data_IF_234437129043
#
_entry.id   IF_234437129043
#
_cell.length_a   1.000
_cell.length_b   1.000
_cell.length_c   1.000
_cell.angle_alpha   90.00
_cell.angle_beta   90.00
_cell.angle_gamma   90.00
#
_symmetry.space_group_name_H-M   'P 1'
#
loop_
_entity.id
_entity.type
_entity.pdbx_description
1 polymer ?
#
# COMPACT_ATOMS: atom_id res chain seq x y z
N UNK A 1 24.07 -21.55 -7.02
CA UNK A 1 23.63 -21.29 -5.67
C UNK A 1 22.24 -21.92 -6.37
N UNK A 2 21.61 -22.89 -5.66
CA UNK A 2 20.30 -23.39 -6.47
C UNK A 2 19.29 -22.24 -5.54
N UNK A 3 18.34 -21.71 -6.49
CA UNK A 3 17.29 -21.19 -6.16
C UNK A 3 16.15 -22.33 -5.28
N UNK A 4 16.47 -22.67 -3.84
CA UNK A 4 15.46 -23.24 -3.43
C UNK A 4 13.70 -22.78 -3.81
N UNK A 5 13.31 -23.33 -4.80
CA UNK A 5 11.66 -23.23 -5.06
C UNK A 5 10.81 -23.17 -4.01
N UNK A 6 10.29 -21.71 -3.64
CA UNK A 6 9.62 -21.59 -2.42
C UNK A 6 8.41 -22.86 -2.74
N UNK A 7 7.95 -23.31 -1.43
CA UNK A 7 6.77 -24.48 -1.60
C UNK A 7 5.65 -23.57 -2.13
N UNK A 8 4.74 -23.94 -2.98
CA UNK A 8 3.27 -23.45 -2.95
C UNK A 8 2.36 -22.91 -2.11
N UNK A 9 2.58 -23.30 -0.54
CA UNK A 9 1.88 -22.62 0.45
C UNK A 9 2.91 -22.10 1.76
N UNK A 10 3.82 -21.30 0.89
CA UNK A 10 5.08 -20.33 1.66
C UNK A 10 4.80 -19.12 0.91
N UNK A 11 4.14 -18.08 2.52
CA UNK A 11 3.90 -17.14 2.13
C UNK A 11 4.88 -16.07 1.07
N UNK A 12 4.08 -15.13 0.48
CA UNK A 12 4.87 -14.26 -0.88
C UNK A 12 5.67 -13.37 0.17
N UNK A 13 4.99 -12.72 1.54
CA UNK A 13 6.03 -11.77 2.18
C UNK A 13 5.43 -12.08 3.88
N UNK A 14 6.82 -12.43 4.53
CA UNK A 14 7.07 -12.58 5.66
C UNK A 14 7.66 -11.54 7.16
N UNK A 15 7.36 -11.22 7.59
CA UNK A 15 7.64 -10.19 8.29
C UNK A 15 7.62 -10.94 9.77
N UNK A 16 8.87 -10.45 10.43
CA UNK A 16 8.99 -11.05 11.49
C UNK A 16 9.71 -10.11 12.60
N UNK A 17 8.76 -9.77 13.85
CA UNK A 17 9.67 -9.12 14.56
C UNK A 17 9.62 -7.77 14.52
N UNK A 18 9.34 -6.94 13.49
CA UNK A 18 10.08 -6.02 12.98
C UNK A 18 10.03 -4.70 13.97
N UNK A 19 11.31 -3.88 13.57
CA UNK A 19 11.57 -2.81 14.81
C UNK A 19 12.05 -1.82 13.85
N UNK A 20 10.96 -0.73 13.90
CA UNK A 20 11.62 1.13 13.17
C UNK A 20 11.54 1.79 14.56
N UNK A 21 12.75 2.41 15.39
CA UNK A 21 12.98 3.21 16.25
C UNK A 21 13.13 4.83 15.93
N UNK A 22 13.02 5.44 15.82
CA UNK A 22 13.35 6.76 15.15
C UNK A 22 14.16 7.41 16.46
N UNK A 23 15.56 7.73 16.60
CA UNK A 23 16.35 8.49 17.82
C UNK A 23 15.34 10.02 17.74
N UNK A 24 14.99 10.55 19.04
CA UNK A 24 14.97 11.72 18.85
C UNK A 24 16.60 12.68 20.19
N UNK A 25 16.88 13.37 18.53
CA UNK A 25 18.28 13.77 19.24
C UNK A 25 18.20 15.68 19.65
N UNK A 26 18.77 15.84 21.00
CA UNK A 26 18.72 17.27 21.44
C UNK A 26 20.64 17.21 21.55
N UNK A 27 20.80 18.75 20.96
CA UNK A 27 21.31 19.52 20.98
C UNK A 27 22.19 20.31 20.12
N UNK A 28 22.72 21.16 20.26
CA UNK A 28 23.22 22.50 19.66
C UNK A 28 24.48 22.61 18.73
N UNK A 29 25.47 21.38 19.27
CA UNK A 29 26.72 21.66 18.98
C UNK A 29 27.62 19.67 19.37
N UNK A 30 26.52 19.08 20.33
CA UNK A 30 26.96 17.53 20.54
C UNK A 30 25.16 16.76 20.56
N UNK A 31 24.76 16.07 19.34
CA UNK A 31 23.87 15.27 19.28
C UNK A 31 23.61 14.30 20.33
N UNK A 32 22.79 14.72 21.56
CA UNK A 32 22.91 13.33 22.53
C UNK A 32 21.64 12.67 22.16
N UNK A 33 21.38 11.28 21.90
CA UNK A 33 19.89 10.84 21.86
C UNK A 33 19.27 10.88 23.42
N UNK A 34 18.28 11.65 23.51
CA UNK A 34 17.74 11.79 24.65
C UNK A 34 16.22 10.81 24.81
N UNK A 35 15.61 10.16 23.57
CA UNK A 35 14.37 9.42 23.58
C UNK A 35 14.33 8.97 22.37
N UNK A 36 13.42 7.95 22.04
CA UNK A 36 13.17 7.28 20.73
C UNK A 36 11.50 6.94 20.42
N UNK A 37 11.38 7.50 19.21
CA UNK A 37 10.06 7.46 18.98
C UNK A 37 9.92 5.92 18.38
N UNK A 38 8.99 5.21 18.75
CA UNK A 38 9.05 3.61 18.92
C UNK A 38 7.66 3.39 17.32
N UNK A 39 7.90 3.61 16.41
CA UNK A 39 7.26 3.82 15.23
C UNK A 39 6.61 2.08 14.94
N UNK A 40 7.35 1.43 14.97
CA UNK A 40 7.44 0.23 14.75
C UNK A 40 7.66 -0.76 15.53
N UNK A 41 7.14 -1.47 16.27
CA UNK A 41 7.93 -2.20 17.63
C UNK A 41 7.52 -3.77 17.95
N UNK A 42 8.04 -4.45 17.05
CA UNK A 42 7.84 -5.91 16.92
C UNK A 42 6.52 -6.53 16.21
N UNK A 43 6.40 -6.00 15.29
CA UNK A 43 5.37 -6.23 14.22
C UNK A 43 5.90 -7.53 13.52
N UNK A 44 4.80 -8.61 13.97
CA UNK A 44 4.83 -9.88 13.18
C UNK A 44 3.34 -10.18 11.89
N UNK A 45 3.86 -10.23 10.95
CA UNK A 45 2.71 -10.71 9.94
C UNK A 45 3.24 -11.37 8.48
N UNK A 46 1.98 -11.77 7.65
CA UNK A 46 2.20 -12.90 6.40
C UNK A 46 1.30 -12.52 5.40
N UNK A 47 1.90 -11.93 4.22
CA UNK A 47 0.81 -11.85 2.96
C UNK A 47 1.21 -12.93 2.09
N UNK A 48 0.13 -13.25 1.63
CA UNK A 48 0.04 -15.39 1.02
C UNK A 48 -0.06 -14.52 -0.57
N UNK A 49 0.35 -15.71 -1.50
CA UNK A 49 0.13 -15.33 -3.24
C UNK A 49 -1.16 -14.60 -3.48
N UNK A 50 -1.90 -13.72 -3.98
CA UNK A 50 -3.20 -13.56 -4.19
C UNK A 50 -4.03 -13.03 -3.03
N UNK A 51 -3.53 -12.78 -2.09
CA UNK A 51 -4.15 -12.44 -0.69
C UNK A 51 -3.94 -10.98 -0.76
N UNK A 52 -5.02 -10.24 -0.23
CA UNK A 52 -5.35 -8.61 0.30
C UNK A 52 -4.87 -9.02 1.89
N UNK A 53 -3.60 -8.60 2.65
CA UNK A 53 -3.77 -8.42 4.05
C UNK A 53 -4.14 -6.68 4.36
N UNK A 54 -5.08 -5.93 4.70
CA UNK A 54 -5.16 -5.47 5.40
C UNK A 54 -4.73 -4.81 6.73
N UNK A 55 -3.92 -3.48 6.86
CA UNK A 55 -3.34 -2.93 8.28
C UNK A 55 -4.03 -1.65 7.87
N UNK A 56 -4.70 -2.14 9.97
CA UNK A 56 -5.41 -0.68 9.61
C UNK A 56 -5.30 -0.31 11.06
N UNK A 57 -5.58 0.89 11.58
CA UNK A 57 -5.60 1.64 12.74
C UNK A 57 -5.79 2.80 13.01
N UNK A 58 -5.39 4.16 14.18
CA UNK A 58 -5.38 5.06 13.49
C UNK A 58 -4.38 6.01 12.88
N UNK A 59 -4.21 7.12 12.77
CA UNK A 59 -3.30 8.06 12.16
C UNK A 59 -2.22 7.79 13.20
N UNK A 60 -0.77 7.87 12.56
CA UNK A 60 0.18 7.59 14.00
C UNK A 60 0.85 6.19 14.79
N UNK A 61 -0.23 5.48 14.18
CA UNK A 61 -0.02 3.82 14.98
C UNK A 61 1.41 3.08 14.40
N UNK A 62 1.86 3.89 13.12
CA UNK A 62 3.49 3.15 12.69
C UNK A 62 3.24 2.73 11.47
N UNK A 63 1.59 2.02 10.39
CA UNK A 63 1.67 1.98 9.46
C UNK A 63 2.08 1.71 8.42
N UNK A 64 2.46 3.24 7.68
CA UNK A 64 3.37 3.54 6.55
C UNK A 64 4.89 3.51 7.07
N UNK A 65 5.13 3.57 8.14
CA UNK A 65 6.24 2.92 8.47
C UNK A 65 7.05 1.50 8.45
N UNK A 66 5.75 0.58 9.23
CA UNK A 66 5.95 -0.60 8.91
C UNK A 66 6.07 -0.91 7.49
N UNK A 67 4.89 -0.20 6.49
CA UNK A 67 5.20 -0.39 4.87
C UNK A 67 6.58 0.71 4.12
N UNK A 68 7.23 1.43 4.63
CA UNK A 68 8.86 1.76 3.73
C UNK A 68 9.81 0.87 4.58
N UNK A 69 9.81 0.48 5.87
CA UNK A 69 10.62 -0.44 6.29
C UNK A 69 10.59 -2.20 5.42
N UNK A 70 9.35 -2.65 5.08
CA UNK A 70 9.04 -4.00 4.59
C UNK A 70 9.52 -3.43 3.44
N UNK A 71 9.22 -2.10 1.93
CA UNK A 71 10.34 -1.80 1.05
C UNK A 71 11.29 -1.80 1.17
N UNK A 72 12.42 -1.58 2.39
CA UNK A 72 13.51 -0.85 2.27
C UNK A 72 14.01 0.62 1.68
N UNK A 73 12.61 1.13 1.84
CA UNK A 73 12.47 2.65 1.62
C UNK A 73 13.27 3.11 3.02
N UNK A 74 12.92 2.79 3.96
CA UNK A 74 13.89 3.25 5.49
C UNK A 74 14.66 1.73 5.93
N UNK A 75 15.82 1.69 6.50
CA UNK A 75 16.28 0.36 6.99
C UNK A 75 15.51 0.44 8.50
N UNK A 76 15.41 -1.26 9.01
CA UNK A 76 14.54 -1.17 9.95
C UNK A 76 15.79 -1.36 10.93
N UNK A 77 15.41 -1.08 12.43
CA UNK A 77 16.22 -1.33 13.34
C UNK A 77 16.55 -2.88 13.90
N UNK A 78 15.70 -3.56 13.85
CA UNK A 78 15.75 -5.20 14.18
C UNK A 78 14.39 -6.05 13.22
N UNK A 79 14.23 -7.34 12.96
CA UNK A 79 13.48 -8.00 13.08
C UNK A 79 13.90 -8.33 11.08
N UNK A 80 12.93 -9.22 10.73
CA UNK A 80 13.00 -9.99 9.89
C UNK A 80 12.22 -9.91 8.93
N UNK A 81 12.03 -9.49 7.18
CA UNK A 81 11.36 -9.22 5.78
C UNK A 81 11.96 -10.05 4.89
N UNK A 82 11.28 -11.31 5.17
CA UNK A 82 11.51 -11.94 3.71
C UNK A 82 10.61 -11.76 2.38
N UNK A 83 10.72 -12.12 1.48
CA UNK A 83 10.04 -11.95 0.26
C UNK A 83 10.50 -13.26 -0.83
N UNK A 84 9.57 -13.94 -0.67
CA UNK A 84 9.64 -15.30 -1.51
C UNK A 84 10.41 -16.49 -0.58
N UNK A 85 10.61 -16.15 0.17
CA UNK A 85 11.53 -17.14 2.05
C UNK A 85 12.65 -16.12 1.77
N UNK A 86 13.01 -15.15 0.58
CA UNK A 86 14.38 -14.86 0.81
C UNK A 86 14.70 -13.76 2.04
N UNK A 87 15.27 -13.94 2.51
CA UNK A 87 15.89 -11.73 3.69
C UNK A 87 16.13 -11.40 2.69
N UNK A 88 15.22 -10.19 3.07
CA UNK A 88 15.87 -8.77 2.06
C UNK A 88 15.86 -7.49 3.19
N UNK A 89 15.82 -8.20 4.71
CA UNK A 89 16.13 -6.71 5.34
C UNK A 89 17.78 -6.59 5.50
N UNK A 90 18.05 -5.25 5.61
CA UNK A 90 19.60 -5.18 5.26
C UNK A 90 20.30 -5.12 4.48
N UNK A 91 19.35 -5.63 2.87
CA UNK A 91 20.10 -5.68 1.57
C UNK A 91 20.34 -4.15 0.98
N UNK A 92 21.67 -3.55 0.57
CA UNK A 92 22.36 -3.00 -0.14
C UNK A 92 21.20 -2.62 -1.74
N UNK A 93 21.58 -1.08 -1.82
CA UNK A 93 20.50 -0.65 -2.62
C UNK A 93 20.71 -1.59 -4.41
N UNK A 94 21.99 -1.92 -4.30
CA UNK A 94 21.86 -3.03 -5.92
C UNK A 94 21.07 -4.30 -5.90
N UNK A 95 21.12 -4.86 -4.42
CA UNK A 95 20.43 -6.09 -4.23
C UNK A 95 19.13 -5.70 -4.15
N UNK A 96 18.82 -4.62 -3.88
CA UNK A 96 17.09 -4.55 -3.79
C UNK A 96 16.67 -4.22 -4.91
N UNK A 97 17.24 -3.64 -6.24
CA UNK A 97 16.98 -3.36 -7.45
C UNK A 97 16.13 -4.48 -8.26
N UNK A 98 16.26 -5.82 -8.40
CA UNK A 98 15.45 -6.27 -9.10
C UNK A 98 14.33 -6.67 -8.01
N UNK A 99 14.58 -6.92 -6.73
CA UNK A 99 13.03 -7.10 -5.90
C UNK A 99 12.27 -5.87 -6.14
N UNK A 100 12.80 -5.02 -6.08
CA UNK A 100 11.76 -3.54 -6.49
C UNK A 100 10.96 -3.56 -7.94
N UNK A 101 10.82 -4.36 -8.81
CA UNK A 101 10.17 -4.84 -9.86
C UNK A 101 9.08 -5.34 -9.72
N UNK A 102 9.16 -6.27 -8.38
CA UNK A 102 8.64 -7.62 -7.95
C UNK A 102 7.46 -7.05 -6.82
N UNK A 103 7.71 -6.04 -6.27
CA UNK A 103 7.56 -5.18 -5.38
C UNK A 103 7.30 -4.06 -5.50
N UNK A 104 5.89 -3.12 -5.59
CA UNK A 104 5.68 -2.02 -5.74
C UNK A 104 5.11 -1.22 -4.75
N UNK A 105 4.57 0.06 -4.71
CA UNK A 105 4.01 1.12 -3.75
C UNK A 105 3.12 1.71 -4.25
N UNK A 106 2.00 1.71 -3.64
CA UNK A 106 1.18 3.24 -4.43
C UNK A 106 1.05 3.67 -3.38
N UNK A 107 1.23 5.08 -3.52
CA UNK A 107 1.37 6.31 -1.74
C UNK A 107 -0.06 6.60 -2.07
N UNK A 108 -0.29 7.23 -0.41
CA UNK A 108 -0.97 7.98 0.01
C UNK A 108 -1.54 9.22 -1.01
N UNK A 109 -0.61 10.41 -0.90
CA UNK A 109 -0.81 11.62 -1.91
C UNK A 109 -0.77 11.40 -3.38
N UNK A 110 -1.62 11.18 -4.42
CA UNK A 110 -1.42 11.09 -5.47
C UNK A 110 -0.95 12.90 -6.11
N UNK A 111 -1.30 13.91 -5.55
CA UNK A 111 -0.68 14.81 -5.83
C UNK A 111 1.20 14.95 -5.68
N UNK A 112 1.63 14.45 -4.27
CA UNK A 112 3.09 14.65 -4.52
C UNK A 112 3.88 13.66 -5.07
N UNK A 113 2.67 12.24 -4.99
CA UNK A 113 3.45 10.89 -5.60
C UNK A 113 3.84 11.27 -7.13
N UNK A 114 3.24 11.99 -7.86
CA UNK A 114 3.36 12.28 -9.52
C UNK A 114 4.22 13.45 -9.62
N UNK A 115 5.31 13.24 -10.46
CA UNK A 115 6.29 14.22 -10.85
C UNK A 115 5.29 15.86 -11.38
N UNK A 116 5.27 16.78 -11.44
CA UNK A 116 4.18 17.52 -12.18
C UNK A 116 4.77 18.46 -13.45
N UNK A 117 6.18 17.86 -13.82
CA UNK A 117 7.07 18.61 -14.83
C UNK A 117 6.74 17.39 -15.89
N UNK A 118 6.50 16.23 -15.58
CA UNK A 118 6.66 15.02 -16.71
C UNK A 118 5.14 14.92 -17.47
N UNK A 119 5.19 14.06 -18.03
CA UNK A 119 4.04 13.57 -19.30
C UNK A 119 3.34 12.59 -18.37
N UNK A 120 2.32 11.86 -17.98
CA UNK A 120 2.20 10.74 -17.89
C UNK A 120 2.51 9.54 -18.35
N UNK A 121 2.71 9.50 -19.74
CA UNK A 121 3.62 8.29 -20.78
C UNK A 121 4.92 8.45 -19.99
N UNK A 122 5.46 9.41 -19.55
CA UNK A 122 6.73 9.41 -18.73
C UNK A 122 6.70 8.89 -17.22
N UNK A 123 6.08 9.28 -16.46
CA UNK A 123 5.54 8.83 -15.28
C UNK A 123 5.21 7.12 -15.22
N UNK A 124 4.80 6.81 -15.95
CA UNK A 124 3.90 5.14 -15.40
C UNK A 124 5.28 4.43 -16.65
N UNK A 125 5.36 5.35 -17.66
CA UNK A 125 6.76 4.64 -18.60
C UNK A 125 8.34 4.56 -17.79
N UNK A 126 8.48 5.29 -16.98
CA UNK A 126 10.32 5.69 -16.22
C UNK A 126 10.51 4.42 -15.70
N UNK A 127 9.36 3.51 -14.97
CA UNK A 127 10.14 2.14 -14.37
C UNK A 127 10.16 1.16 -15.47
N UNK A 128 9.77 1.12 -16.32
CA UNK A 128 9.78 0.07 -17.57
C UNK A 128 11.03 0.60 -18.26
N UNK A 129 11.20 2.09 -18.47
CA UNK A 129 12.71 2.54 -18.86
C UNK A 129 13.85 1.82 -18.56
N UNK A 130 13.45 2.25 -16.98
CA UNK A 130 14.60 2.26 -15.84
C UNK A 130 15.23 1.23 -15.90
N UNK A 131 14.51 0.00 -15.61
CA UNK A 131 14.34 -1.53 -15.90
C UNK A 131 15.05 -1.95 -16.99
N UNK A 132 14.63 -1.42 -17.75
CA UNK A 132 15.41 -2.05 -19.37
C UNK A 132 13.83 -2.82 -20.00
N UNK A 133 13.04 -3.27 -19.34
CA UNK A 133 11.84 -3.70 -19.77
C UNK A 133 11.20 -3.46 -21.15
N UNK A 134 11.18 -2.20 -21.83
CA UNK A 134 10.77 -1.78 -22.57
C UNK A 134 11.14 -0.33 -23.03
N UNK A 135 11.14 -0.21 -24.48
CA UNK A 135 11.21 1.55 -25.13
C UNK A 135 10.57 1.97 -26.34
N UNK A 136 11.05 2.90 -26.87
CA UNK A 136 10.43 3.39 -27.52
C UNK A 136 8.85 3.19 -28.18
N UNK A 137 8.11 2.75 -29.06
CA UNK A 137 7.12 2.43 -29.77
C UNK A 137 6.70 1.33 -28.57
N UNK A 138 7.10 0.41 -28.40
CA UNK A 138 6.71 -0.57 -27.32
C UNK A 138 6.53 -0.46 -26.13
N UNK A 139 7.21 0.88 -25.78
CA UNK A 139 7.02 1.86 -24.22
C UNK A 139 5.94 1.90 -24.15
N UNK A 140 5.61 3.06 -25.34
CA UNK A 140 4.69 3.98 -25.44
C UNK A 140 3.06 2.69 -25.49
N UNK A 141 2.79 1.37 -26.51
CA UNK A 141 1.77 0.60 -26.45
C UNK A 141 1.30 0.49 -25.13
N UNK A 142 2.61 -0.49 -24.26
CA UNK A 142 2.59 -0.65 -23.13
C UNK A 142 1.89 -0.16 -21.76
N UNK A 143 2.63 1.76 -21.92
CA UNK A 143 1.85 2.44 -21.25
C UNK A 143 0.48 2.96 -21.93
N UNK A 144 0.23 3.15 -23.19
CA UNK A 144 -1.30 3.12 -23.18
C UNK A 144 -2.51 2.35 -22.58
N UNK A 145 -1.92 0.88 -22.82
CA UNK A 145 -2.90 -0.05 -22.65
C UNK A 145 -2.83 -0.33 -20.90
N UNK A 146 -1.85 0.22 -20.09
CA UNK A 146 -2.23 0.35 -18.53
C UNK A 146 -3.20 1.36 -18.21
N UNK A 147 -2.86 2.59 -19.09
CA UNK A 147 -3.70 3.54 -18.48
C UNK A 147 -5.59 3.18 -18.76
N UNK A 148 -5.26 2.95 -19.84
CA UNK A 148 -7.01 2.18 -20.32
C UNK A 148 -7.36 1.00 -19.42
N UNK A 149 -6.75 0.28 -19.00
CA UNK A 149 -6.98 -0.91 -17.48
C UNK A 149 -6.99 -0.23 -16.57
N UNK A 150 -6.57 0.98 -15.75
CA UNK A 150 -7.34 1.35 -14.55
C UNK A 150 -8.35 2.69 -15.61
N UNK A 151 -9.09 2.69 -16.01
CA UNK A 151 -10.18 3.33 -16.87
C UNK A 151 -9.77 4.71 -16.99
N UNK A 152 -8.60 5.02 -17.44
CA UNK A 152 -8.18 6.26 -18.60
C UNK A 152 -8.25 6.36 -19.81
N UNK A 153 -8.01 7.46 -20.80
CA UNK A 153 -7.70 7.01 -22.08
C UNK A 153 -6.23 6.81 -22.27
N UNK A 154 -6.08 6.25 -23.56
CA UNK A 154 -4.61 6.14 -23.78
C UNK A 154 -4.25 7.37 -24.41
N UNK A 155 -5.21 8.68 -25.04
CA UNK A 155 -4.67 9.80 -24.80
C UNK A 155 -4.23 10.97 -24.12
N UNK A 156 -4.75 10.12 -23.05
CA UNK A 156 -3.87 10.74 -21.41
C UNK A 156 -2.52 10.32 -21.94
N UNK A 157 -1.92 9.96 -22.46
CA UNK A 157 -0.62 9.49 -22.18
C UNK A 157 0.03 11.15 -22.75
N UNK A 158 0.07 12.36 -23.20
CA UNK A 158 0.49 13.52 -23.30
C UNK A 158 0.44 14.43 -22.21
N UNK A 159 -1.06 14.39 -22.19
CA UNK A 159 -0.92 15.08 -20.55
C UNK A 159 0.10 15.11 -19.21
N UNK A 160 -0.42 15.93 -18.68
CA UNK A 160 0.52 16.57 -17.13
C UNK A 160 -0.55 15.96 -16.24
N UNK A 161 0.58 15.80 -15.00
CA UNK A 161 -0.71 15.97 -14.15
C UNK A 161 -1.58 16.43 -13.22
N UNK A 162 -1.49 17.83 -13.90
CA UNK A 162 -2.33 19.10 -13.26
C UNK A 162 -3.52 18.88 -14.34
N UNK A 163 -3.17 18.42 -15.21
CA UNK A 163 -5.16 18.20 -16.25
C UNK A 163 -5.57 17.42 -15.62
N UNK A 164 -5.87 16.76 -14.41
CA UNK A 164 -6.13 15.41 -13.46
C UNK A 164 -6.89 15.43 -12.12
N UNK A 165 -8.46 15.23 -12.36
CA UNK A 165 -8.75 14.96 -11.08
C UNK A 165 -8.18 14.04 -10.04
N UNK A 166 -7.95 14.06 -9.11
CA UNK A 166 -7.12 13.78 -7.65
C UNK A 166 -7.97 12.10 -7.68
N UNK A 167 -8.86 11.42 -8.38
CA UNK A 167 -9.21 10.20 -8.41
C UNK A 167 -8.69 9.32 -9.85
N UNK A 168 -8.42 10.65 -10.99
CA UNK A 168 -7.57 10.34 -12.11
C UNK A 168 -6.28 10.19 -12.10
N UNK A 169 -5.37 10.95 -10.83
CA UNK A 169 -4.17 10.50 -10.47
C UNK A 169 -3.63 9.85 -10.25
N UNK A 170 -4.79 9.30 -8.77
CA UNK A 170 -4.75 7.95 -8.15
C UNK A 170 -4.80 7.26 -9.37
N UNK A 171 -5.71 7.03 -10.48
CA UNK A 171 -4.97 5.93 -11.21
C UNK A 171 -3.89 5.61 -11.80
N UNK A 172 -3.17 6.79 -12.39
CA UNK A 172 -2.31 7.18 -12.93
C UNK A 172 -0.75 6.60 -11.94
N UNK A 173 -1.15 6.62 -10.67
CA UNK A 173 -0.13 6.28 -9.83
C UNK A 173 -0.07 4.84 -9.60
N UNK A 174 -1.71 4.13 -9.82
CA UNK A 174 -1.83 2.93 -10.00
C UNK A 174 -1.31 2.19 -11.37
N UNK A 175 -1.64 2.90 -12.09
CA UNK A 175 -0.80 2.38 -13.56
C UNK A 175 0.38 2.32 -13.59
N UNK A 176 1.20 2.98 -12.47
CA UNK A 176 2.99 3.30 -12.27
C UNK A 176 3.39 2.33 -11.80
N UNK A 177 2.59 1.49 -10.73
CA UNK A 177 3.12 0.77 -9.87
C UNK A 177 2.65 -1.04 -10.36
N UNK A 178 1.58 -0.76 -11.46
CA UNK A 178 1.99 -2.31 -11.89
C UNK A 178 1.92 -2.09 -13.46
N UNK A 179 2.87 -1.24 -13.46
CA UNK A 179 3.40 -1.04 -15.33
C UNK A 179 4.86 -1.85 -15.37
N UNK A 180 5.57 -2.46 -14.03
CA UNK A 180 6.48 -3.46 -13.53
C UNK A 180 5.91 -5.05 -13.49
N UNK A 181 4.75 -4.96 -13.23
CA UNK A 181 4.08 -6.40 -13.37
C UNK A 181 4.36 -7.00 -12.09
N UNK A 182 4.45 -6.52 -10.72
CA UNK A 182 4.17 -6.89 -9.44
C UNK A 182 4.08 -8.35 -9.13
N UNK A 183 4.43 -8.66 -7.86
CA UNK A 183 3.79 -10.08 -7.38
C UNK A 183 3.16 -9.01 -5.89
N UNK A 184 3.53 -8.00 -5.01
CA UNK A 184 3.43 -7.40 -4.69
C UNK A 184 3.01 -5.73 -4.38
N UNK A 185 1.82 -5.63 -4.34
CA UNK A 185 1.56 -3.78 -3.95
C UNK A 185 1.36 -3.55 -2.89
N UNK A 186 2.26 -2.78 -2.10
CA UNK A 186 1.56 -2.04 -1.03
C UNK A 186 1.25 -0.66 -1.33
N UNK A 187 -0.03 -0.83 -0.65
CA UNK A 187 -1.12 0.64 -1.08
C UNK A 187 -1.21 1.16 0.45
N UNK A 188 -0.33 2.64 0.33
CA UNK A 188 -0.22 3.24 1.76
C UNK A 188 -1.27 4.14 1.82
N UNK A 189 -2.69 3.98 2.68
CA UNK A 189 -3.86 4.87 2.03
C UNK A 189 -4.35 5.48 1.08
N UNK A 190 -4.23 4.67 0.08
CA UNK A 190 -4.93 4.77 -1.50
C UNK A 190 -5.54 5.34 -1.87
N UNK A 191 -6.57 6.23 -0.87
CA UNK A 191 -7.94 6.47 -0.94
C UNK A 191 -8.57 7.59 -0.18
N UNK A 192 -6.92 8.07 1.32
CA UNK A 192 -7.77 8.73 2.10
C UNK A 192 -7.71 10.28 1.81
N UNK A 193 -7.62 10.61 0.08
CA UNK A 193 -7.43 11.67 0.03
C UNK A 193 -7.99 12.24 -1.32
N UNK A 194 -9.50 11.09 -1.46
CA UNK A 194 -10.68 11.24 -2.28
C UNK A 194 -12.01 11.16 -1.49
N UNK A 195 -12.63 11.76 -2.40
CA UNK A 195 -14.44 11.70 -2.05
C UNK A 195 -14.94 10.23 -2.14
N UNK A 196 -15.58 9.69 -1.11
CA UNK A 196 -15.98 8.56 -0.91
C UNK A 196 -16.91 7.87 -1.54
N UNK A 197 -17.33 8.80 -3.16
CA UNK A 197 -17.76 7.84 -3.95
C UNK A 197 -16.49 7.55 -5.32
N UNK A 198 -14.78 8.13 -5.28
CA UNK A 198 -14.31 7.87 -6.28
C UNK A 198 -13.58 6.74 -5.17
N UNK A 199 -13.29 6.75 -3.84
CA UNK A 199 -13.02 6.00 -2.76
C UNK A 199 -13.18 4.63 -2.97
N UNK A 200 -14.29 4.46 -3.31
CA UNK A 200 -15.46 2.95 -3.96
C UNK A 200 -15.13 2.75 -4.83
N UNK A 201 -14.84 3.47 -6.33
CA UNK A 201 -14.42 3.12 -7.49
C UNK A 201 -12.71 2.39 -7.46
N UNK A 202 -11.75 3.45 -6.34
CA UNK A 202 -10.52 3.04 -6.61
C UNK A 202 -10.48 1.71 -5.84
N UNK A 203 -10.96 1.11 -4.74
CA UNK A 203 -10.99 0.02 -4.18
C UNK A 203 -11.78 -1.23 -5.22
N UNK A 204 -12.83 -0.68 -5.98
CA UNK A 204 -13.10 -1.74 -6.76
C UNK A 204 -12.30 -2.23 -8.17
N UNK A 205 -11.90 -1.05 -8.32
CA UNK A 205 -10.57 -0.95 -9.24
C UNK A 205 -9.27 -1.78 -9.06
N UNK A 206 -8.60 -2.40 -7.77
CA UNK A 206 -7.84 -2.68 -6.88
C UNK A 206 -7.98 -4.33 -6.76
N UNK A 207 -9.43 -4.61 -6.58
CA UNK A 207 -9.81 -5.94 -6.66
C UNK A 207 -9.66 -6.46 -7.78
N UNK A 208 -10.46 -5.62 -9.10
CA UNK A 208 -10.53 -5.94 -10.56
C UNK A 208 -9.02 -6.55 -11.00
N UNK A 209 -7.96 -5.71 -10.66
CA UNK A 209 -6.82 -5.51 -11.15
C UNK A 209 -6.33 -6.63 -10.25
N UNK A 210 -6.27 -7.13 -9.03
CA UNK A 210 -5.79 -8.27 -8.16
C UNK A 210 -6.38 -9.71 -8.76
N UNK A 211 -7.80 -9.66 -9.09
CA UNK A 211 -7.86 -10.81 -10.25
C UNK A 211 -7.43 -10.88 -11.09
N UNK A 212 -7.11 -10.06 -12.19
CA UNK A 212 -6.72 -9.73 -13.27
C UNK A 212 -5.24 -10.18 -13.26
N UNK A 213 -4.50 -9.94 -12.37
CA UNK A 213 -2.97 -10.02 -12.85
C UNK A 213 -2.00 -10.85 -11.43
N UNK A 214 -3.34 -11.37 -10.51
CA UNK A 214 -3.07 -12.61 -9.35
C UNK A 214 -2.04 -11.67 -8.18
N UNK A 215 -2.44 -11.06 -8.44
CA UNK A 215 -1.73 -9.24 -7.16
C UNK A 215 -2.01 -9.45 -5.51
N UNK A 216 -0.63 -9.56 -5.16
CA UNK A 216 -1.17 -9.76 -3.55
C UNK A 216 -0.80 -8.16 -2.98
N UNK A 217 -1.83 -7.79 -2.27
CA UNK A 217 -1.65 -6.51 -1.29
C UNK A 217 -1.34 -6.30 0.08
N UNK A 218 -1.15 -5.40 0.43
CA UNK A 218 -0.83 -5.01 1.98
C UNK A 218 -1.54 -3.35 1.89
N UNK A 219 -2.69 -3.56 2.47
CA UNK A 219 -3.46 -2.48 2.22
C UNK A 219 -3.82 -1.26 3.33
N UNK A 220 -2.91 -0.59 3.61
CA UNK A 220 -3.36 0.72 3.99
C UNK A 220 -4.66 1.19 4.51
N UNK A 221 -4.94 1.22 5.38
CA UNK A 221 -6.08 2.32 5.55
C UNK A 221 -6.47 2.60 7.00
N UNK A 222 -6.83 4.20 7.68
CA UNK A 222 -7.06 4.24 8.88
C UNK A 222 -8.82 4.15 9.39
N UNK A 223 -9.91 3.56 8.04
CA UNK A 223 -11.10 3.23 7.82
C UNK A 223 -10.65 1.75 7.59
N UNK A 224 -11.40 1.25 8.79
CA UNK A 224 -11.59 -0.19 8.72
C UNK A 224 -12.70 -0.98 7.86
N UNK A 225 -13.78 0.02 7.83
CA UNK A 225 -14.66 0.07 6.55
C UNK A 225 -14.56 -0.03 5.09
N UNK A 226 -13.72 0.43 5.03
CA UNK A 226 -13.20 0.28 3.94
C UNK A 226 -11.88 -0.67 3.54
N UNK A 227 -11.24 -1.40 4.90
CA UNK A 227 -10.24 -2.43 4.55
C UNK A 227 -10.97 -3.60 4.41
N UNK A 228 -12.16 -3.90 5.82
CA UNK A 228 -13.34 -4.97 5.34
C UNK A 228 -13.75 -5.24 3.81
N UNK A 229 -14.13 -4.19 3.11
CA UNK A 229 -14.38 -4.69 1.53
C UNK A 229 -13.18 -5.09 0.86
N UNK A 230 -12.01 -5.02 0.59
CA UNK A 230 -11.08 -5.43 0.14
C UNK A 230 -10.13 -6.80 0.72
N UNK A 231 -10.16 -6.51 1.76
CA UNK A 231 -9.21 -7.39 2.51
C UNK A 231 -9.70 -8.84 3.15
N UNK A 232 -9.10 -10.40 2.78
CA UNK A 232 -9.02 -11.14 3.28
C UNK A 232 -8.79 -11.60 4.93
N UNK A 233 -7.38 -11.04 4.94
CA UNK A 233 -7.37 -10.96 6.50
C UNK A 233 -7.19 -9.16 6.97
N UNK A 234 -7.20 -9.51 8.22
CA UNK A 234 -6.69 -7.53 8.96
C UNK A 234 -5.77 -8.24 10.09
N UNK A 235 -5.02 -7.43 9.98
CA UNK A 235 -4.04 -6.87 11.19
C UNK A 235 -4.42 -5.21 11.95
N UNK A 236 -4.71 -5.07 13.28
CA UNK A 236 -4.70 -3.48 13.93
C UNK A 236 -3.66 -3.72 14.57
N UNK A 237 -3.31 -2.45 14.52
CA UNK A 237 -2.59 -1.60 14.40
C UNK A 237 -2.23 -0.41 15.66
N UNK A 238 -1.75 -0.28 16.86
CA UNK A 238 -1.94 0.31 17.10
C UNK A 238 -0.78 1.14 18.31
N UNK A 239 -0.09 1.78 18.40
CA UNK A 239 0.72 2.71 19.11
C UNK A 239 2.42 1.68 18.70
N UNK A 240 1.90 1.21 17.30
CA UNK A 240 3.64 0.64 16.74
C UNK A 240 3.92 -1.04 16.85
N UNK A 241 2.25 -1.58 17.76
CA UNK A 241 2.05 -3.08 17.51
C UNK A 241 0.87 -3.71 16.61
N UNK A 242 1.11 -5.14 16.20
CA UNK A 242 -0.21 -5.45 16.15
C UNK A 242 -0.93 -5.99 17.36
N UNK A 243 -1.77 -5.67 17.63
CA UNK A 243 -3.27 -5.47 18.80
C UNK A 243 -3.69 -6.48 18.80
N UNK A 244 -4.53 -6.92 16.96
CA UNK A 244 -5.15 -8.05 16.63
C UNK A 244 -4.87 -7.90 15.12
N UNK A 245 -4.64 -9.87 14.75
CA UNK A 245 -5.10 -9.93 13.83
C UNK A 245 -6.01 -11.31 13.23
N UNK A 246 -6.66 -11.28 11.79
CA UNK A 246 -7.48 -12.49 12.05
C UNK A 246 -7.97 -12.58 10.81
N UNK A 247 -9.26 -13.15 10.02
CA UNK A 247 -9.75 -12.87 8.97
C UNK A 247 -10.99 -11.61 9.20
N UNK A 248 -10.87 -11.03 7.86
CA UNK A 248 -11.46 -9.77 7.86
C UNK A 248 -13.11 -9.77 8.82
N UNK A 249 -13.95 -11.27 8.67
CA UNK A 249 -15.12 -11.09 9.27
C UNK A 249 -14.84 -11.51 11.09
N UNK A 250 -14.17 -12.27 11.07
CA UNK A 250 -13.38 -12.26 12.37
C UNK A 250 -12.77 -11.50 13.35
N UNK A 251 -12.04 -10.37 12.41
CA UNK A 251 -11.81 -9.03 13.04
C UNK A 251 -12.99 -8.16 13.22
N UNK A 252 -14.13 -8.24 12.38
CA UNK A 252 -14.84 -7.01 11.82
C UNK A 252 -15.99 -7.44 13.32
N UNK A 253 -16.44 -8.64 12.79
CA UNK A 253 -17.87 -8.87 13.78
C UNK A 253 -17.32 -9.71 15.13
N UNK A 254 -16.50 -10.23 15.38
CA UNK A 254 -16.06 -10.51 16.25
C UNK A 254 -14.52 -10.32 17.38
N UNK A 255 -14.08 -8.81 17.22
CA UNK A 255 -13.21 -8.02 17.84
C UNK A 255 -13.46 -8.66 19.42
N UNK A 256 -11.71 -8.82 19.36
CA UNK A 256 -11.03 -9.51 20.92
C UNK A 256 -10.61 -8.35 21.48
N UNK A 257 -9.93 -7.83 21.07
CA UNK A 257 -8.79 -6.45 21.55
C UNK A 257 -10.28 -5.15 21.95
N UNK A 258 -9.37 -4.23 22.63
CA UNK A 258 -10.70 -3.23 23.27
C UNK A 258 -10.62 -1.80 21.96
N UNK A 259 -9.17 -1.97 21.74
CA UNK A 259 -8.67 -0.89 20.74
C UNK A 259 -9.72 -1.35 19.32
N UNK A 260 -9.59 -2.39 19.04
CA UNK A 260 -10.49 -2.87 17.92
C UNK A 260 -11.76 -2.51 17.90
N UNK A 261 -12.84 -2.63 18.96
CA UNK A 261 -13.76 -2.44 19.11
C UNK A 261 -14.18 -1.20 19.10
N UNK A 262 -13.16 -0.21 19.51
CA UNK A 262 -13.09 1.30 19.77
C UNK A 262 -13.28 1.96 18.05
N UNK A 263 -12.38 1.36 17.47
CA UNK A 263 -11.77 1.24 15.85
C UNK A 263 -13.34 1.39 15.10
N UNK A 264 -13.79 0.08 15.40
CA UNK A 264 -15.01 -0.43 14.75
C UNK A 264 -16.29 0.64 15.19
N UNK A 265 -16.59 0.87 16.50
CA UNK A 265 -17.24 1.89 16.88
C UNK A 265 -17.75 3.23 16.38
N UNK A 266 -16.65 3.91 16.00
CA UNK A 266 -16.07 4.82 15.45
C UNK A 266 -16.52 5.28 13.53
N UNK A 267 -16.63 3.75 13.33
CA UNK A 267 -17.33 3.96 12.07
C UNK A 267 -18.77 4.09 11.80
N UNK A 268 -19.34 4.96 11.00
CA UNK A 268 -20.48 5.80 10.96
C UNK A 268 -21.13 4.27 10.28
N UNK A 269 -21.95 3.86 11.47
CA UNK A 269 -23.17 2.81 10.26
C UNK A 269 -24.45 4.08 9.91
N UNK A 270 -24.07 3.60 8.25
CA UNK A 270 -25.09 4.35 7.81
C UNK A 270 -26.05 3.94 8.03
N UNK A 271 -27.32 4.69 8.92
CA UNK A 271 -28.51 4.48 9.43
C UNK A 271 -29.13 4.60 7.91
N UNK A 272 -30.13 3.39 7.80
CA UNK A 272 -30.91 3.57 6.38
C UNK A 272 -31.76 4.45 6.30
N UNK A 273 -32.37 4.66 8.21
CA UNK A 273 -33.52 6.13 8.08
C UNK A 273 -33.27 7.33 7.76
N UNK A 274 -32.34 8.00 7.92
CA UNK A 274 -31.33 9.10 7.62
C UNK A 274 -31.89 9.00 5.89
N UNK A 275 -31.04 8.08 5.27
CA UNK A 275 -31.20 8.35 3.73
C UNK A 275 -32.47 8.34 3.58
N UNK A 276 -33.30 8.04 4.19
CA UNK A 276 -35.14 8.55 3.62
C UNK A 276 -35.29 9.65 3.57
N UNK A 277 -35.08 10.02 4.98
CA UNK A 277 -35.19 11.87 5.34
C UNK A 277 -35.10 13.03 4.02
N UNK A 278 -33.77 12.63 4.05
CA UNK A 278 -33.21 13.21 2.91
C UNK A 278 -33.62 13.32 1.08
N UNK A 279 -34.08 11.94 0.86
CA UNK A 279 -35.18 12.01 -0.36
C UNK A 279 -36.28 12.58 -0.38
N UNK A 280 -36.78 12.60 1.15
CA UNK A 280 -38.13 13.66 1.19
C UNK A 280 -38.34 15.00 1.38
N UNK A 281 -37.08 15.55 1.19
CA UNK A 281 -37.01 17.12 1.91
C UNK A 281 -36.40 17.70 0.85
N UNK A 282 -36.08 17.43 -0.81
CA UNK A 282 -35.80 17.95 -1.26
C UNK A 282 -36.77 18.27 -2.80
#
# INVERSE_FOLDING_TARGET
MNATEASPDAPLLEVTDLVKHFPIKRGILIDREVDQVRAVDGVSFQVQRGETLGLVGESGSGKSTACRAVLQLIEPTSGSVKFEGREIAGLGQRQMRPLRREMQMIFQDPYASLNPRKRVGQIVGDPLKRQGVASGSELRRQVQELLVRVGLSSEHYNRFPHEFSGGQRQRIGIARALSLKPKLVICDEPVSALDVSIQAQIVNLLDDLQDEFGLAYLFVAHDIGVVRHISDRIAVMNEGKIVEQGSADEVCERPKDEYTKKLLAAVPIPDPRESRERVRGG
#
